data_IF_640151512445
#
_entry.id   IF_640151512445
#
_cell.length_a   1.000
_cell.length_b   1.000
_cell.length_c   1.000
_cell.angle_alpha   90.00
_cell.angle_beta   90.00
_cell.angle_gamma   90.00
#
_symmetry.space_group_name_H-M   'P 1'
#
loop_
_entity.id
_entity.type
_entity.pdbx_description
1 polymer ?
#
# COMPACT_ATOMS: atom_id res chain seq x y z
N UNK A 1 1.13 -11.45 -9.20
CA UNK A 1 1.55 -10.07 -7.96
C UNK A 1 1.92 -8.82 -9.01
N UNK A 2 1.67 -7.60 -8.88
CA UNK A 2 1.96 -6.14 -9.64
C UNK A 2 3.16 -5.80 -8.97
N UNK A 3 4.09 -5.60 -9.23
CA UNK A 3 5.19 -4.51 -8.59
C UNK A 3 4.79 -2.80 -8.84
N UNK A 4 5.05 -2.25 -7.63
CA UNK A 4 4.30 -1.26 -7.35
C UNK A 4 5.25 -0.17 -6.42
N UNK A 5 5.44 0.95 -6.69
CA UNK A 5 5.71 1.92 -5.84
C UNK A 5 4.38 2.72 -5.14
N UNK A 6 4.86 2.41 -3.91
CA UNK A 6 3.36 2.90 -3.15
C UNK A 6 3.97 4.10 -1.78
N UNK A 7 2.90 4.92 -1.61
CA UNK A 7 3.44 6.33 -0.84
C UNK A 7 2.19 6.14 -0.22
N UNK A 8 2.67 6.81 1.43
CA UNK A 8 1.43 7.24 1.89
C UNK A 8 2.36 8.65 2.95
N UNK A 9 1.55 9.83 2.52
CA UNK A 9 1.98 10.80 3.26
C UNK A 9 3.72 10.76 2.68
N UNK A 10 4.53 11.16 3.48
CA UNK A 10 6.40 11.49 3.22
C UNK A 10 6.88 9.84 3.00
N UNK A 11 6.09 8.41 3.52
CA UNK A 11 7.20 7.24 3.57
C UNK A 11 6.38 7.41 2.12
N UNK A 12 7.96 6.03 1.16
CA UNK A 12 7.62 5.82 0.20
C UNK A 12 8.04 4.34 -0.05
N UNK A 13 7.67 3.63 -0.24
CA UNK A 13 8.06 1.62 -0.60
C UNK A 13 8.01 1.20 -1.78
N UNK A 14 9.08 0.01 -2.00
CA UNK A 14 8.70 -1.11 -3.17
C UNK A 14 7.95 -1.81 -2.42
N UNK A 15 6.91 -2.85 -3.11
CA UNK A 15 6.13 -3.51 -2.47
C UNK A 15 5.74 -4.32 -3.89
N UNK A 16 4.65 -5.01 -3.91
CA UNK A 16 3.45 -5.69 -5.04
C UNK A 16 1.99 -5.73 -4.43
N UNK A 17 1.53 -5.71 -5.33
CA UNK A 17 0.26 -5.36 -4.98
C UNK A 17 -0.43 -7.13 -5.78
N UNK A 18 -1.68 -7.51 -5.10
CA UNK A 18 -1.89 -8.87 -4.98
C UNK A 18 -3.54 -9.03 -5.58
N UNK A 19 -3.92 -9.49 -6.45
CA UNK A 19 -5.20 -9.90 -6.52
C UNK A 19 -6.27 -10.34 -5.75
N UNK A 20 -7.08 -10.09 -5.21
CA UNK A 20 -7.88 -10.70 -4.00
C UNK A 20 -9.14 -11.92 -4.78
N UNK A 21 -8.37 -13.27 -4.41
CA UNK A 21 -9.31 -14.36 -4.80
C UNK A 21 -10.99 -14.24 -4.57
N UNK A 22 -11.65 -14.32 -6.12
CA UNK A 22 -12.76 -14.10 -6.71
C UNK A 22 -13.23 -12.90 -6.24
N UNK A 23 -12.42 -11.82 -6.76
CA UNK A 23 -12.63 -10.54 -6.80
C UNK A 23 -11.44 -9.79 -7.63
N UNK A 24 -12.15 -8.48 -8.56
CA UNK A 24 -11.96 -7.25 -8.91
C UNK A 24 -10.49 -6.69 -8.26
N UNK A 25 -10.50 -6.81 -6.63
CA UNK A 25 -9.89 -6.21 -5.79
C UNK A 25 -8.56 -6.27 -5.79
N UNK A 26 -7.53 -5.80 -5.64
CA UNK A 26 -5.90 -5.70 -5.06
C UNK A 26 -6.01 -5.42 -3.74
N UNK A 27 -4.74 -6.04 -3.12
CA UNK A 27 -4.53 -6.08 -1.91
C UNK A 27 -3.18 -5.57 -1.48
N UNK A 28 -2.94 -4.15 -1.45
CA UNK A 28 -1.62 -3.58 -1.00
C UNK A 28 -1.28 -3.64 0.40
N UNK A 29 -0.18 -4.78 0.71
CA UNK A 29 0.18 -5.09 2.04
C UNK A 29 0.76 -3.71 2.96
N UNK A 30 0.96 -3.42 3.72
CA UNK A 30 1.21 -2.17 4.54
C UNK A 30 1.98 -2.86 5.39
N UNK A 31 3.17 -2.17 5.37
CA UNK A 31 4.46 -2.85 5.99
C UNK A 31 4.70 -2.35 7.34
N UNK A 32 4.97 -3.01 8.40
CA UNK A 32 4.44 -2.07 9.68
C UNK A 32 5.31 -1.12 10.34
N UNK A 33 6.92 -0.68 9.21
CA UNK A 33 7.33 0.42 9.41
C UNK A 33 7.21 1.28 8.97
N UNK A 34 6.09 1.42 8.02
CA UNK A 34 5.39 2.42 7.41
C UNK A 34 4.02 2.74 7.81
N UNK A 35 3.61 2.03 8.77
CA UNK A 35 2.48 2.15 9.38
C UNK A 35 2.66 3.07 10.66
N UNK A 36 3.93 3.21 11.05
CA UNK A 36 4.46 3.42 12.89
C UNK A 36 5.06 4.46 12.38
N UNK A 37 6.00 4.80 11.41
CA UNK A 37 6.31 6.51 10.37
C UNK A 37 5.33 7.04 10.49
N UNK A 38 4.21 7.01 9.63
CA UNK A 38 3.29 7.34 8.76
C UNK A 38 2.18 7.64 10.65
N UNK A 39 1.88 7.25 11.44
CA UNK A 39 1.34 7.12 12.87
C UNK A 39 -0.18 6.82 12.42
N UNK A 40 -0.43 5.52 11.34
CA UNK A 40 -1.61 5.26 10.87
C UNK A 40 -2.07 4.14 12.23
N UNK A 41 -3.54 4.48 12.50
CA UNK A 41 -4.39 3.99 13.41
C UNK A 41 -5.79 3.23 13.06
N UNK A 42 -6.26 2.78 13.82
CA UNK A 42 -7.59 1.89 13.07
C UNK A 42 -8.67 2.97 12.44
N UNK A 43 -9.11 2.62 11.75
CA UNK A 43 -10.51 3.46 10.91
C UNK A 43 -10.14 4.65 10.79
N UNK A 44 -8.43 4.72 10.40
CA UNK A 44 -7.59 6.38 9.81
C UNK A 44 -7.70 6.34 8.17
N UNK A 45 -8.47 7.12 7.81
CA UNK A 45 -9.05 7.16 5.84
C UNK A 45 -7.25 7.98 6.05
N UNK A 46 -6.81 7.27 4.62
CA UNK A 46 -5.40 7.48 3.91
C UNK A 46 -5.50 7.37 2.68
N UNK A 47 -4.77 8.65 2.26
CA UNK A 47 -4.29 8.70 0.78
C UNK A 47 -3.30 8.09 0.78
N UNK A 48 -3.23 7.11 -0.52
CA UNK A 48 -2.61 6.12 -0.95
C UNK A 48 -2.06 6.15 -2.51
N UNK A 49 -0.70 6.89 -3.20
CA UNK A 49 -0.54 6.70 -4.28
C UNK A 49 0.37 5.93 -4.62
N UNK A 50 -0.24 5.28 -5.95
CA UNK A 50 0.48 3.80 -6.26
C UNK A 50 0.90 4.40 -7.72
N UNK A 51 2.39 4.08 -7.91
CA UNK A 51 2.94 4.09 -9.58
C UNK A 51 3.24 2.10 -10.07
N UNK A 52 2.40 2.02 -10.92
CA UNK A 52 3.34 0.75 -11.56
C UNK A 52 4.71 0.55 -11.85
N UNK A 53 4.99 -0.51 -11.49
CA UNK A 53 6.88 -1.09 -12.20
C UNK A 53 6.69 -1.67 -12.99
N UNK A 54 6.88 -1.34 -13.80
CA UNK A 54 6.57 -2.28 -15.34
C UNK A 54 8.27 -2.96 -15.72
#
# INVERSE_FOLDING_TARGET
MVPVLAKIGVTTWNTSIFPKKNSIKYVLPLKADVRKKEKITIDQKVRVSITIQL
#
